data_IF_008123900822
#
_entry.id   IF_008123900822
#
_cell.length_a   1.000
_cell.length_b   1.000
_cell.length_c   1.000
_cell.angle_alpha   90.00
_cell.angle_beta   90.00
_cell.angle_gamma   90.00
#
_symmetry.space_group_name_H-M   'P 1'
#
loop_
_entity.id
_entity.type
_entity.pdbx_description
1 polymer ?
#
# COMPACT_ATOMS: atom_id res chain seq x y z
N UNK A 1 19.32 -0.56 27.32
CA UNK A 1 18.53 -0.24 25.36
C UNK A 1 19.63 -1.56 24.97
N UNK A 2 19.23 -2.98 24.39
CA UNK A 2 20.26 -3.21 23.66
C UNK A 2 18.85 -4.28 22.44
N UNK A 3 18.21 -4.30 22.17
CA UNK A 3 17.36 -4.86 21.08
C UNK A 3 17.20 -4.33 19.68
N UNK A 4 17.90 -4.37 18.70
CA UNK A 4 17.45 -4.26 17.67
C UNK A 4 17.40 -5.54 17.04
N UNK A 5 16.72 -6.04 16.77
CA UNK A 5 16.35 -7.21 16.04
C UNK A 5 16.62 -7.12 14.50
N UNK A 6 16.87 -8.07 13.97
CA UNK A 6 16.96 -8.13 12.36
C UNK A 6 16.35 -9.17 11.87
N UNK A 7 15.28 -8.89 11.28
CA UNK A 7 14.49 -9.66 10.21
C UNK A 7 15.15 -10.16 9.07
N UNK A 8 14.95 -11.17 8.41
CA UNK A 8 15.29 -11.46 6.68
C UNK A 8 14.63 -12.13 6.29
N UNK A 9 14.09 -11.88 5.19
CA UNK A 9 12.90 -12.37 4.44
C UNK A 9 13.40 -12.71 2.91
N UNK A 10 12.84 -13.50 2.08
CA UNK A 10 12.92 -13.43 0.60
C UNK A 10 11.78 -12.98 0.10
N UNK A 11 11.70 -12.98 -1.42
CA UNK A 11 10.49 -11.89 -1.68
C UNK A 11 9.28 -13.20 -1.75
N UNK A 12 9.21 -14.35 -1.80
CA UNK A 12 8.42 -15.14 -2.33
C UNK A 12 7.37 -15.74 -0.90
N UNK A 13 8.06 -14.60 0.87
CA UNK A 13 6.90 -14.74 1.67
C UNK A 13 5.98 -14.27 1.76
N UNK A 14 5.75 -13.47 0.63
CA UNK A 14 4.49 -12.58 -0.03
C UNK A 14 4.76 -11.96 -1.16
N UNK A 15 4.03 -13.28 -1.87
CA UNK A 15 3.81 -12.40 -3.14
C UNK A 15 2.86 -11.84 -3.93
N UNK A 16 1.61 -11.61 -3.14
CA UNK A 16 0.41 -11.21 -2.94
C UNK A 16 0.34 -9.50 -3.31
N UNK A 17 1.08 -9.04 -2.09
CA UNK A 17 1.37 -7.45 -1.87
C UNK A 17 1.79 -6.97 -2.99
N UNK A 18 3.29 -7.36 -3.73
CA UNK A 18 3.63 -6.75 -4.49
C UNK A 18 3.01 -6.68 -6.11
N UNK A 19 1.49 -7.12 -6.12
CA UNK A 19 0.29 -7.48 -7.28
C UNK A 19 -0.30 -6.31 -7.19
N UNK A 20 -1.24 -6.22 -5.86
CA UNK A 20 -2.25 -5.64 -5.29
C UNK A 20 -2.40 -4.07 -6.36
N UNK A 21 -3.21 -3.82 -6.89
CA UNK A 21 -3.22 -1.71 -6.95
C UNK A 21 -3.92 -1.37 -5.40
N UNK A 22 -2.50 -0.80 -5.11
CA UNK A 22 -2.77 0.01 -3.81
C UNK A 22 -3.22 1.52 -3.79
N UNK A 23 -4.40 1.75 -2.83
CA UNK A 23 -4.65 3.51 -2.91
C UNK A 23 -4.31 4.11 -1.80
N UNK A 24 -3.26 3.70 -1.46
CA UNK A 24 -2.26 4.53 -0.56
C UNK A 24 -1.58 5.63 -1.70
N UNK A 25 -1.79 7.03 -1.41
CA UNK A 25 -0.97 8.13 -2.49
C UNK A 25 0.01 7.27 -3.38
N UNK A 26 0.98 7.90 -2.21
CA UNK A 26 2.46 7.27 -3.08
C UNK A 26 2.64 5.92 -3.67
N UNK A 27 1.99 4.48 -3.07
CA UNK A 27 1.71 3.18 -3.42
C UNK A 27 1.07 3.52 -5.09
N UNK A 28 0.02 4.62 -5.55
CA UNK A 28 -0.66 4.51 -6.37
C UNK A 28 0.03 5.18 -7.31
N UNK A 29 0.49 6.53 -6.82
CA UNK A 29 0.74 7.14 -7.86
C UNK A 29 2.46 6.62 -8.69
N UNK A 30 2.87 5.71 -8.09
CA UNK A 30 4.02 5.17 -8.39
C UNK A 30 3.67 3.80 -9.33
N UNK A 31 2.18 3.32 -9.11
CA UNK A 31 1.87 1.97 -10.03
C UNK A 31 1.32 2.90 -10.96
N UNK A 32 0.56 3.58 -11.28
CA UNK A 32 -0.78 4.15 -12.15
C UNK A 32 -0.22 5.06 -13.05
N UNK A 33 1.00 5.98 -12.62
CA UNK A 33 1.29 7.51 -13.06
C UNK A 33 3.00 6.80 -13.62
N UNK A 34 3.15 7.60 -14.34
CA UNK A 34 5.19 7.75 -15.43
C UNK A 34 5.71 8.37 -14.58
N UNK A 35 5.97 7.78 -13.33
CA UNK A 35 6.65 8.35 -12.40
C UNK A 35 8.69 7.75 -12.57
N UNK A 36 9.42 8.69 -12.96
CA UNK A 36 10.68 7.75 -13.05
C UNK A 36 11.45 8.98 -12.24
N UNK A 37 12.15 7.92 -11.79
CA UNK A 37 12.94 8.67 -10.21
C UNK A 37 12.99 9.85 -9.78
N UNK A 38 11.10 9.16 -9.17
CA UNK A 38 10.79 10.39 -7.83
C UNK A 38 10.17 11.78 -8.88
N UNK A 39 10.48 11.91 -10.01
CA UNK A 39 9.74 12.86 -10.91
C UNK A 39 8.42 12.81 -11.63
N UNK A 40 7.44 13.30 -10.89
CA UNK A 40 6.30 13.79 -11.20
C UNK A 40 6.17 14.89 -12.43
N UNK A 41 5.52 14.91 -13.54
CA UNK A 41 5.21 15.93 -14.62
C UNK A 41 3.82 16.09 -14.67
N UNK A 42 3.49 17.00 -14.96
CA UNK A 42 2.29 17.36 -14.81
C UNK A 42 2.01 18.59 -15.89
N UNK A 43 0.86 18.93 -16.60
CA UNK A 43 0.74 19.84 -17.28
C UNK A 43 -0.39 21.08 -16.80
N UNK A 44 0.71 22.38 -16.65
CA UNK A 44 -0.70 23.55 -15.75
C UNK A 44 -0.63 24.70 -16.86
N UNK A 45 -1.35 25.47 -17.47
CA UNK A 45 -1.70 26.35 -18.41
C UNK A 45 -0.91 26.13 -19.63
N UNK A 46 -1.07 25.24 -20.33
CA UNK A 46 -0.09 24.88 -21.69
C UNK A 46 1.56 24.77 -21.59
N UNK A 47 1.77 24.39 -19.68
CA UNK A 47 3.38 24.23 -19.72
C UNK A 47 3.51 22.78 -18.95
N UNK A 48 4.74 22.06 -19.32
CA UNK A 48 4.83 20.79 -18.55
C UNK A 48 5.52 21.66 -17.46
N UNK A 49 5.32 20.83 -15.97
CA UNK A 49 6.05 21.03 -15.15
C UNK A 49 6.85 20.00 -14.43
N UNK A 50 7.66 20.19 -13.48
CA UNK A 50 7.76 18.51 -13.08
C UNK A 50 7.99 19.17 -11.56
N UNK A 51 7.99 18.30 -10.53
CA UNK A 51 7.77 17.67 -9.15
C UNK A 51 8.75 16.67 -8.55
N UNK A 52 9.67 16.84 -7.56
CA UNK A 52 10.38 15.71 -7.27
C UNK A 52 9.63 15.35 -5.82
N UNK A 53 8.94 13.98 -5.72
CA UNK A 53 8.62 13.50 -4.60
C UNK A 53 9.41 12.96 -3.58
N UNK A 54 10.08 14.09 -2.56
CA UNK A 54 10.88 13.79 -1.42
C UNK A 54 10.82 14.26 -0.46
N UNK A 55 11.55 13.94 0.63
CA UNK A 55 11.35 13.86 1.75
C UNK A 55 11.35 15.64 1.92
N UNK A 56 11.49 16.46 1.34
CA UNK A 56 11.96 17.90 1.64
C UNK A 56 10.42 18.63 1.20
N UNK A 57 9.48 17.54 1.07
CA UNK A 57 8.12 18.22 0.70
C UNK A 57 7.20 17.96 2.18
N UNK A 58 7.11 18.59 2.96
CA UNK A 58 5.92 18.21 4.05
C UNK A 58 4.83 18.01 4.11
N UNK A 59 4.03 18.35 2.97
CA UNK A 59 3.13 17.48 2.99
C UNK A 59 2.96 16.68 1.65
N UNK A 60 4.00 16.48 0.66
CA UNK A 60 3.97 15.18 0.55
C UNK A 60 4.15 13.91 1.60
N UNK A 61 4.73 14.45 2.98
CA UNK A 61 5.56 12.99 4.14
C UNK A 61 4.12 13.00 4.65
N UNK A 62 3.45 13.78 4.95
CA UNK A 62 2.17 14.02 5.60
C UNK A 62 0.65 13.11 4.91
N UNK A 63 0.77 12.95 3.52
CA UNK A 63 -0.01 12.34 2.67
C UNK A 63 0.56 11.22 2.03
N UNK A 64 1.71 10.67 1.78
CA UNK A 64 2.48 9.78 1.16
C UNK A 64 1.43 8.34 1.36
N UNK A 65 1.01 8.15 2.53
CA UNK A 65 0.72 7.23 3.29
C UNK A 65 -0.87 6.71 3.75
N UNK A 66 -1.70 8.17 3.10
CA UNK A 66 -3.03 7.67 3.25
C UNK A 66 -3.59 7.66 2.14
N UNK A 67 -4.61 7.06 2.32
CA UNK A 67 -5.71 6.57 1.26
C UNK A 67 -6.14 7.78 0.68
N UNK A 68 -6.18 7.37 -0.64
CA UNK A 68 -6.51 8.56 -1.63
C UNK A 68 -7.62 9.32 -1.59
N UNK A 69 -9.27 8.72 -0.72
CA UNK A 69 -10.19 9.20 -0.72
C UNK A 69 -9.67 10.17 0.51
N UNK A 70 -9.07 9.96 0.80
CA UNK A 70 -9.12 11.41 2.42
C UNK A 70 -7.61 12.20 1.71
N UNK A 71 -6.78 12.00 1.02
CA UNK A 71 -6.05 13.29 0.43
C UNK A 71 -5.82 14.49 -0.27
N UNK A 72 -7.29 14.59 -0.73
CA UNK A 72 -8.06 15.75 -1.44
C UNK A 72 -8.37 16.43 0.08
N UNK A 73 -8.96 16.03 0.96
CA UNK A 73 -9.63 16.55 2.21
C UNK A 73 -8.49 17.45 2.92
N UNK A 74 -7.25 16.44 2.78
CA UNK A 74 -6.12 16.87 4.00
C UNK A 74 -5.33 18.11 3.02
N UNK A 75 -5.38 18.37 1.76
CA UNK A 75 -4.83 18.78 0.95
C UNK A 75 -5.64 20.60 0.93
N UNK A 76 -6.52 20.46 1.22
CA UNK A 76 -7.50 21.63 1.39
C UNK A 76 -7.48 21.88 2.71
N UNK A 77 -7.50 21.07 3.50
CA UNK A 77 -7.16 21.50 5.12
C UNK A 77 -5.76 22.28 5.28
N UNK A 78 -4.92 21.71 4.43
CA UNK A 78 -3.41 22.56 4.58
C UNK A 78 -3.69 23.70 4.14
N UNK A 79 -4.25 23.64 3.23
CA UNK A 79 -4.51 25.04 2.62
C UNK A 79 -5.04 26.10 3.15
N UNK A 80 -6.41 25.88 4.02
CA UNK A 80 -7.01 26.52 5.11
C UNK A 80 -6.00 27.12 5.95
N UNK A 81 -5.23 26.31 6.55
CA UNK A 81 -3.88 26.64 7.54
C UNK A 81 -3.23 27.89 7.21
N UNK A 82 -2.53 28.10 5.79
CA UNK A 82 -2.23 29.11 5.48
C UNK A 82 -2.36 30.53 4.65
N UNK A 83 -4.26 29.93 5.51
CA UNK A 83 -4.85 31.52 5.37
C UNK A 83 -4.96 32.13 6.86
N UNK A 84 -3.50 32.76 7.62
CA UNK A 84 -3.66 32.77 8.76
C UNK A 84 -4.30 34.63 8.58
N UNK A 85 -4.16 35.29 7.32
CA UNK A 85 -5.00 36.38 7.87
C UNK A 85 -6.75 36.36 7.14
N UNK A 86 -7.59 37.18 7.39
CA UNK A 86 -8.89 36.95 7.40
C UNK A 86 -9.15 37.47 5.92
N UNK A 87 -8.57 37.88 5.30
CA UNK A 87 -8.70 38.00 3.58
C UNK A 87 -7.90 36.26 2.62
N UNK A 88 -6.57 36.02 3.24
CA UNK A 88 -6.64 34.70 2.53
C UNK A 88 -7.21 33.55 3.11
N UNK A 89 -7.87 33.92 4.19
CA UNK A 89 -8.80 32.84 4.95
C UNK A 89 -10.15 32.84 3.80
N UNK A 90 -10.76 33.85 3.21
CA UNK A 90 -11.88 34.13 2.72
C UNK A 90 -11.44 33.42 1.02
N UNK A 91 -10.29 33.57 0.73
CA UNK A 91 -9.60 33.87 -0.57
C UNK A 91 -9.15 31.85 -0.84
N UNK A 92 -8.52 31.23 0.48
CA UNK A 92 -8.35 29.88 0.42
C UNK A 92 -9.79 29.21 0.30
N UNK A 93 -10.86 29.52 1.46
CA UNK A 93 -12.16 28.95 1.10
C UNK A 93 -13.03 28.34 0.01
N UNK A 94 -12.49 29.04 -1.20
CA UNK A 94 -13.17 29.32 -2.41
C UNK A 94 -12.10 28.13 -3.15
N UNK A 95 -10.62 27.48 -3.31
CA UNK A 95 -10.20 26.76 -3.80
C UNK A 95 -10.95 25.38 -3.56
N UNK A 96 -11.63 24.99 -4.79
CA UNK A 96 -12.09 23.36 -5.05
C UNK A 96 -11.35 22.52 -6.45
N UNK A 97 -10.66 23.25 -6.52
CA UNK A 97 -9.96 22.80 -8.30
C UNK A 97 -8.67 23.35 -8.43
N UNK A 98 -7.46 23.08 -9.23
CA UNK A 98 -6.60 23.52 -9.55
C UNK A 98 -6.76 24.97 -10.40
N UNK A 99 -7.56 24.96 -11.17
CA UNK A 99 -7.75 26.67 -11.56
C UNK A 99 -8.33 27.79 -10.60
N UNK A 100 -8.56 27.30 -9.53
CA UNK A 100 -9.18 28.52 -8.40
C UNK A 100 -7.56 28.32 -7.49
N UNK A 101 -6.65 27.60 -7.23
CA UNK A 101 -5.08 27.61 -7.05
C UNK A 101 -4.37 28.12 -7.98
N UNK A 102 -4.36 28.14 -9.12
CA UNK A 102 -3.68 29.17 -9.87
C UNK A 102 -4.08 30.29 -9.62
N UNK A 103 -5.59 31.06 -9.85
CA UNK A 103 -5.43 32.35 -9.08
C UNK A 103 -5.37 32.91 -7.57
N UNK A 104 -5.40 31.90 -7.08
CA UNK A 104 -4.90 32.31 -5.64
C UNK A 104 -3.38 32.66 -5.82
N UNK A 105 -2.10 31.68 -6.21
CA UNK A 105 -1.31 32.13 -6.80
C UNK A 105 -0.77 33.55 -6.88
N UNK A 106 -2.11 34.18 -7.94
CA UNK A 106 -1.71 35.32 -8.35
C UNK A 106 -2.08 36.62 -7.23
N UNK A 107 -2.90 36.23 -6.34
CA UNK A 107 -3.61 36.74 -5.53
C UNK A 107 -2.31 36.86 -3.94
N UNK A 108 -1.51 35.55 -3.87
CA UNK A 108 -1.00 35.69 -2.92
C UNK A 108 0.49 35.08 -3.33
N UNK A 109 1.13 35.97 -4.19
CA UNK A 109 2.67 36.21 -4.15
C UNK A 109 4.13 35.82 -3.20
N UNK A 110 3.38 35.95 -2.13
CA UNK A 110 4.29 35.95 -0.71
C UNK A 110 3.68 34.30 -0.06
N UNK A 111 3.22 33.48 -0.64
CA UNK A 111 3.01 32.42 -0.40
C UNK A 111 3.27 31.43 -1.66
N UNK A 112 3.29 32.15 -2.45
CA UNK A 112 3.93 31.37 -4.36
C UNK A 112 4.54 29.88 -4.39
N UNK A 113 5.45 29.55 -3.54
CA UNK A 113 6.14 28.51 -3.42
C UNK A 113 4.78 27.34 -2.67
N UNK A 114 4.65 27.86 -1.88
CA UNK A 114 3.59 26.67 -0.92
C UNK A 114 2.53 26.60 -1.95
N UNK A 115 1.96 27.46 -2.43
CA UNK A 115 0.89 27.33 -3.16
C UNK A 115 0.96 26.12 -4.54
N UNK A 116 1.97 26.27 -5.02
CA UNK A 116 2.77 25.63 -6.02
C UNK A 116 2.86 24.04 -5.74
N UNK A 117 3.22 23.80 -4.55
CA UNK A 117 3.27 22.66 -3.93
C UNK A 117 2.01 21.58 -4.04
N UNK A 118 0.96 22.66 -3.55
CA UNK A 118 -0.61 22.44 -3.17
C UNK A 118 -1.04 21.90 -4.61
N UNK A 119 -0.28 22.92 -5.75
CA UNK A 119 -0.91 22.67 -6.95
C UNK A 119 -0.39 21.20 -7.57
N UNK A 120 0.71 21.05 -7.36
CA UNK A 120 1.74 19.74 -7.81
C UNK A 120 0.85 18.61 -7.26
N UNK A 121 0.65 18.61 -5.84
CA UNK A 121 0.14 17.61 -5.30
C UNK A 121 -1.54 17.43 -5.32
N UNK A 122 -2.61 18.24 -5.89
CA UNK A 122 -3.67 18.33 -6.72
C UNK A 122 -3.56 17.72 -7.73
N UNK A 123 -2.74 18.09 -8.62
CA UNK A 123 -2.66 17.30 -10.29
C UNK A 123 -2.43 16.22 -9.80
N UNK A 124 -1.40 15.30 -8.71
CA UNK A 124 -1.10 13.81 -9.08
C UNK A 124 -2.26 13.38 -8.33
N UNK A 125 -3.20 13.72 -7.39
CA UNK A 125 -4.34 13.58 -6.73
C UNK A 125 -5.44 13.31 -7.89
N UNK A 126 -5.48 14.25 -8.61
CA UNK A 126 -6.41 14.41 -9.49
C UNK A 126 -5.95 13.15 -10.95
N UNK A 127 -5.19 13.00 -11.70
CA UNK A 127 -4.60 12.18 -12.30
C UNK A 127 -4.81 10.80 -11.79
N UNK A 128 -4.28 10.04 -10.65
CA UNK A 128 -4.53 9.23 -9.99
C UNK A 128 -6.20 8.88 -9.89
N UNK A 129 -6.71 9.33 -9.27
CA UNK A 129 -8.64 9.49 -9.33
C UNK A 129 -8.90 9.28 -10.77
N UNK A 130 -8.35 9.78 -11.87
CA UNK A 130 -9.21 9.28 -13.21
C UNK A 130 -8.53 8.19 -13.66
N UNK A 131 -7.36 7.54 -13.50
CA UNK A 131 -6.93 6.06 -13.10
C UNK A 131 -8.16 5.37 -13.00
N UNK A 132 -7.73 5.30 -11.86
CA UNK A 132 -9.08 4.56 -10.66
C UNK A 132 -10.29 4.65 -11.26
N UNK A 133 -11.17 6.05 -11.82
CA UNK A 133 -12.67 5.86 -12.51
C UNK A 133 -12.39 5.34 -13.42
N UNK A 134 -11.46 5.24 -14.62
CA UNK A 134 -11.34 4.30 -15.60
C UNK A 134 -10.40 3.28 -15.76
N UNK A 135 -11.58 2.23 -14.70
CA UNK A 135 -11.63 1.03 -14.80
C UNK A 135 -11.12 0.20 -13.70
N UNK A 136 -9.68 0.80 -12.87
CA UNK A 136 -8.23 0.09 -11.66
C UNK A 136 -9.66 0.23 -10.49
N UNK A 137 -10.41 0.81 -10.40
CA UNK A 137 -11.70 0.47 -9.48
C UNK A 137 -12.28 -0.90 -9.72
N UNK A 138 -12.63 -1.30 -10.50
CA UNK A 138 -13.11 -2.80 -10.90
C UNK A 138 -12.12 -3.96 -10.67
N UNK A 139 -10.80 -3.70 -11.15
CA UNK A 139 -9.45 -4.30 -10.59
C UNK A 139 -9.55 -4.59 -9.25
N UNK A 140 -9.39 -3.67 -8.57
CA UNK A 140 -9.24 -3.20 -6.78
C UNK A 140 -10.38 -4.18 -6.57
N UNK A 141 -11.78 -4.26 -6.90
CA UNK A 141 -12.93 -5.29 -5.96
C UNK A 141 -12.33 -6.40 -6.41
N UNK A 142 -11.69 -6.94 -7.03
CA UNK A 142 -11.61 -8.51 -7.86
C UNK A 142 -10.84 -8.86 -6.99
N UNK A 143 -9.40 -8.18 -7.34
CA UNK A 143 -7.95 -8.48 -6.40
C UNK A 143 -7.97 -8.77 -5.20
N UNK A 144 -8.81 -7.53 -4.44
CA UNK A 144 -9.07 -8.07 -3.08
C UNK A 144 -9.55 -8.93 -2.24
N UNK A 145 -11.19 -9.50 -3.59
CA UNK A 145 -11.26 -10.43 -3.34
C UNK A 145 -10.02 -11.56 -3.61
N UNK A 146 -9.88 -12.14 -4.67
CA UNK A 146 -9.26 -13.02 -4.64
C UNK A 146 -7.75 -12.95 -3.59
N UNK A 147 -7.49 -12.01 -3.35
CA UNK A 147 -6.09 -11.70 -1.88
C UNK A 147 -6.51 -11.98 -0.77
N UNK A 148 -7.65 -11.63 -0.36
CA UNK A 148 -8.11 -11.78 1.13
C UNK A 148 -9.34 -13.55 0.99
N UNK A 149 -9.34 -13.81 -0.34
CA UNK A 149 -10.75 -15.09 -0.36
C UNK A 149 -11.68 -14.97 -0.03
N UNK A 150 -11.99 -13.83 0.65
CA UNK A 150 -13.84 -13.13 1.07
C UNK A 150 -14.08 -11.84 0.34
N UNK A 151 -15.06 -12.21 0.23
CA UNK A 151 -16.07 -10.98 -0.19
C UNK A 151 -16.31 -9.52 0.55
N UNK A 152 -16.76 -8.20 0.05
CA UNK A 152 -16.64 -7.22 1.02
C UNK A 152 -17.96 -7.48 2.48
N UNK A 153 -18.20 -8.56 2.24
CA UNK A 153 -19.24 -9.44 3.07
C UNK A 153 -18.66 -9.79 4.03
N UNK A 154 -17.48 -10.62 4.08
CA UNK A 154 -16.75 -11.91 4.73
C UNK A 154 -17.25 -12.98 3.85
N UNK A 155 -18.48 -13.20 3.14
CA UNK A 155 -18.19 -14.44 2.62
C UNK A 155 -16.92 -15.03 1.91
N UNK A 156 -17.14 -16.53 1.92
CA UNK A 156 -16.10 -17.05 0.97
C UNK A 156 -15.90 -16.77 -0.34
N UNK A 157 -15.21 -16.59 -1.43
CA UNK A 157 -15.27 -16.31 -2.68
C UNK A 157 -15.29 -17.89 -2.97
N UNK A 158 -16.23 -18.41 -3.70
CA UNK A 158 -16.19 -19.61 -4.26
C UNK A 158 -15.60 -19.77 -5.33
N UNK A 159 -16.37 -18.95 -6.54
CA UNK A 159 -15.16 -19.11 -7.96
C UNK A 159 -14.75 -17.94 -8.61
N UNK A 160 -13.10 -17.59 -7.89
CA UNK A 160 -12.52 -16.45 -8.34
C UNK A 160 -12.64 -16.43 -9.84
N UNK A 161 -12.06 -17.24 -10.90
CA UNK A 161 -12.30 -17.30 -12.22
C UNK A 161 -13.76 -16.63 -12.90
N UNK A 162 -14.75 -17.33 -12.60
CA UNK A 162 -15.92 -16.23 -12.48
C UNK A 162 -16.09 -14.38 -12.18
N UNK A 163 -15.67 -14.28 -10.89
CA UNK A 163 -15.05 -12.53 -10.96
C UNK A 163 -13.97 -12.17 -12.33
N UNK A 164 -12.97 -12.65 -12.26
CA UNK A 164 -12.09 -12.54 -13.05
C UNK A 164 -12.11 -11.90 -14.79
N UNK A 165 -13.30 -13.22 -15.00
CA UNK A 165 -13.55 -13.00 -17.01
C UNK A 165 -14.12 -12.41 -17.38
N UNK A 166 -14.94 -11.31 -16.35
CA UNK A 166 -15.17 -10.24 -17.42
C UNK A 166 -14.45 -8.81 -17.87
N UNK A 167 -13.13 -9.01 -16.60
CA UNK A 167 -12.16 -8.14 -17.11
C UNK A 167 -10.71 -8.90 -17.60
N UNK A 168 -11.21 -10.26 -18.15
CA UNK A 168 -9.71 -10.71 -18.77
C UNK A 168 -10.48 -11.00 -20.21
N UNK A 169 -11.37 -10.39 -20.71
CA UNK A 169 -12.20 -10.42 -22.01
C UNK A 169 -11.99 -9.14 -21.94
N UNK A 170 -11.89 -7.96 -21.48
CA UNK A 170 -12.38 -6.54 -21.63
C UNK A 170 -11.15 -6.10 -22.72
N UNK A 171 -11.17 -5.37 -23.70
CA UNK A 171 -10.11 -4.69 -24.74
C UNK A 171 -9.12 -3.71 -24.24
N UNK A 172 -10.32 -2.93 -23.03
CA UNK A 172 -10.17 -1.84 -22.30
C UNK A 172 -8.87 -2.19 -21.27
N UNK A 173 -8.92 -2.81 -20.85
CA UNK A 173 -8.31 -3.60 -19.48
C UNK A 173 -6.39 -4.16 -20.46
N UNK A 174 -5.30 -3.38 -19.26
CA UNK A 174 -4.56 -3.30 -19.62
C UNK A 174 -3.58 -4.90 -20.30
N UNK A 175 -2.65 -4.97 -20.39
CA UNK A 175 -2.10 -6.52 -20.66
C UNK A 175 -1.38 -6.84 -18.86
N UNK A 176 -1.01 -5.82 -18.68
CA UNK A 176 -0.31 -5.96 -17.07
C UNK A 176 -1.57 -6.21 -16.01
N UNK A 177 -2.55 -5.36 -16.60
CA UNK A 177 -3.40 -6.05 -15.22
C UNK A 177 -4.25 -7.50 -15.44
N UNK A 178 -4.67 -7.69 -16.56
CA UNK A 178 -4.67 -9.00 -17.19
C UNK A 178 -3.53 -10.30 -16.56
N UNK A 179 -2.55 -9.77 -16.23
CA UNK A 179 -1.86 -10.97 -15.78
C UNK A 179 -1.61 -10.23 -14.61
N UNK A 180 -1.67 -9.37 -13.55
CA UNK A 180 -1.82 -9.20 -12.22
C UNK A 180 -2.80 -10.17 -12.02
N UNK A 181 -4.23 -10.23 -12.49
CA UNK A 181 -4.95 -10.73 -11.82
C UNK A 181 -4.65 -12.51 -12.15
N UNK A 182 -4.34 -12.93 -12.94
CA UNK A 182 -4.09 -14.23 -13.45
C UNK A 182 -2.94 -14.90 -12.32
N UNK A 183 -1.93 -13.64 -12.22
CA UNK A 183 -0.60 -13.93 -10.82
C UNK A 183 -1.43 -14.04 -9.23
N UNK A 184 -2.78 -13.61 -9.28
CA UNK A 184 -3.15 -13.24 -7.71
C UNK A 184 -3.90 -14.74 -8.03
N UNK A 185 -4.95 -15.02 -9.05
CA UNK A 185 -5.60 -16.24 -9.07
C UNK A 185 -4.77 -17.48 -9.01
N UNK A 186 -3.10 -17.30 -8.94
CA UNK A 186 -2.64 -19.04 -9.57
C UNK A 186 -2.14 -18.96 -7.39
N UNK A 187 -1.77 -17.52 -6.80
CA UNK A 187 -1.24 -17.61 -5.67
C UNK A 187 -2.10 -17.93 -4.67
N UNK A 188 -3.37 -17.34 -5.20
CA UNK A 188 -4.43 -17.63 -4.27
C UNK A 188 -5.21 -19.33 -4.27
N UNK A 189 -4.63 -20.22 -5.19
CA UNK A 189 -4.82 -21.24 -5.33
C UNK A 189 -3.81 -22.26 -5.18
N UNK A 190 -3.18 -22.02 -4.31
CA UNK A 190 -1.55 -22.33 -4.25
C UNK A 190 -1.00 -23.13 -5.39
N UNK A 191 -1.00 -22.84 -6.66
CA UNK A 191 -0.91 -23.52 -8.37
C UNK A 191 -2.20 -24.09 -8.99
N UNK A 192 -2.31 -24.07 -9.86
CA UNK A 192 -3.02 -24.41 -11.00
C UNK A 192 -2.46 -25.55 -11.73
N UNK A 193 -3.38 -26.28 -12.43
CA UNK A 193 -2.81 -27.45 -13.89
C UNK A 193 -2.28 -26.10 -14.92
N UNK A 194 -1.31 -27.08 -15.51
CA UNK A 194 -0.68 -26.33 -16.86
C UNK A 194 -1.57 -26.14 -17.80
N UNK A 195 -2.77 -27.33 -17.68
CA UNK A 195 -3.60 -26.96 -19.25
C UNK A 195 -5.09 -25.74 -18.74
N UNK A 196 -4.78 -25.53 -17.21
CA UNK A 196 -5.76 -24.45 -16.89
C UNK A 196 -4.95 -22.98 -17.07
N UNK A 197 -3.58 -23.12 -16.78
CA UNK A 197 -3.24 -21.70 -16.93
C UNK A 197 -3.54 -21.27 -18.34
N UNK A 198 -2.63 -22.16 -19.32
CA UNK A 198 -2.46 -22.32 -21.09
C UNK A 198 -4.10 -21.97 -21.36
N UNK A 199 -5.08 -22.70 -21.27
CA UNK A 199 -7.01 -21.95 -21.31
C UNK A 199 -7.13 -20.74 -20.45
N UNK A 200 -6.67 -19.87 -19.38
CA UNK A 200 -6.90 -19.09 -19.07
C UNK A 200 -6.34 -18.09 -19.97
N UNK A 201 -4.25 -18.26 -20.23
CA UNK A 201 -4.29 -17.12 -21.34
C UNK A 201 -5.31 -16.66 -22.07
N UNK A 202 -5.42 -18.02 -23.32
CA UNK A 202 -6.33 -18.28 -24.23
C UNK A 202 -6.93 -17.26 -24.33
N UNK A 203 -8.51 -17.39 -23.17
CA UNK A 203 -9.74 -16.92 -23.31
C UNK A 203 -9.28 -15.31 -22.70
N UNK A 204 -8.09 -15.01 -22.21
CA UNK A 204 -8.06 -13.63 -21.95
C UNK A 204 -7.17 -13.02 -22.59
N UNK A 205 -6.91 -13.64 -23.61
CA UNK A 205 -6.15 -12.98 -25.00
C UNK A 205 -4.74 -12.00 -24.23
N UNK A 206 -3.78 -12.88 -23.26
CA UNK A 206 -2.75 -12.90 -23.03
C UNK A 206 -1.46 -13.92 -24.08
N UNK A 207 -0.46 -13.22 -24.65
CA UNK A 207 0.39 -13.57 -25.35
C UNK A 207 1.01 -15.01 -24.35
N UNK A 208 1.09 -16.23 -25.50
CA UNK A 208 1.89 -17.70 -24.81
C UNK A 208 3.33 -16.77 -24.02
N UNK A 209 3.92 -16.39 -24.60
CA UNK A 209 5.50 -15.61 -24.39
C UNK A 209 4.83 -15.81 -23.09
N UNK A 210 3.82 -14.55 -21.98
CA UNK A 210 4.04 -14.24 -21.27
C UNK A 210 3.42 -15.39 -19.84
N UNK A 211 3.37 -16.21 -20.64
CA UNK A 211 2.99 -17.82 -19.52
C UNK A 211 4.59 -17.65 -18.73
N UNK A 212 5.86 -17.61 -19.19
CA UNK A 212 6.86 -17.14 -18.31
C UNK A 212 7.10 -16.19 -17.42
N UNK A 213 6.54 -15.78 -17.48
CA UNK A 213 6.21 -14.35 -16.42
C UNK A 213 5.31 -14.94 -15.18
N UNK A 214 4.35 -16.01 -15.21
CA UNK A 214 3.80 -16.67 -14.13
C UNK A 214 4.48 -17.55 -13.70
N UNK A 215 5.43 -18.00 -14.40
CA UNK A 215 5.86 -19.71 -14.60
C UNK A 215 7.21 -19.40 -13.62
N UNK A 216 7.71 -18.32 -13.36
CA UNK A 216 9.12 -18.00 -13.12
C UNK A 216 8.46 -17.65 -11.33
N UNK A 217 7.55 -17.15 -10.82
CA UNK A 217 7.27 -16.85 -9.58
C UNK A 217 7.45 -18.40 -8.94
N UNK A 218 7.72 -19.67 -9.57
CA UNK A 218 8.62 -20.44 -9.28
C UNK A 218 9.87 -20.24 -8.44
N UNK A 219 10.68 -19.64 -9.27
CA UNK A 219 12.00 -19.37 -8.83
C UNK A 219 11.78 -18.69 -7.78
N UNK A 220 10.45 -17.95 -6.95
CA UNK A 220 10.71 -17.54 -5.54
C UNK A 220 10.10 -17.95 -4.85
N UNK A 221 10.42 -19.77 -4.88
CA UNK A 221 9.48 -20.60 -4.23
C UNK A 221 8.11 -20.61 -4.33
N UNK A 222 7.36 -20.43 -4.95
CA UNK A 222 6.43 -19.97 -4.83
C UNK A 222 5.65 -21.24 -5.85
N UNK A 223 4.20 -22.40 -5.61
CA UNK A 223 3.76 -23.14 -6.09
C UNK A 223 3.07 -22.74 -6.88
N UNK A 224 3.50 -22.70 -8.17
CA UNK A 224 2.81 -22.18 -9.91
C UNK A 224 2.03 -22.93 -10.70
N UNK A 225 2.27 -24.43 -10.88
CA UNK A 225 2.03 -25.31 -11.26
C UNK A 225 1.65 -26.38 -10.24
N UNK A 226 0.37 -27.47 -10.36
CA UNK A 226 0.53 -27.91 -8.87
C UNK A 226 1.28 -29.71 -9.21
N UNK A 227 2.46 -29.66 -8.33
CA UNK A 227 3.21 -30.79 -8.20
C UNK A 227 2.97 -31.07 -6.95
N UNK A 228 2.67 -32.85 -6.72
CA UNK A 228 1.90 -33.69 -5.71
C UNK A 228 3.22 -33.38 -4.54
N UNK A 229 3.12 -32.91 -3.48
CA UNK A 229 4.15 -32.99 -2.78
C UNK A 229 4.46 -31.64 -2.53
N UNK A 230 4.53 -30.49 -3.13
CA UNK A 230 5.40 -29.35 -3.85
C UNK A 230 3.84 -28.46 -2.88
N UNK A 231 3.75 -27.84 -1.41
CA UNK A 231 2.92 -26.68 -1.49
C UNK A 231 4.16 -25.54 -0.50
N UNK A 232 3.43 -24.13 -1.18
CA UNK A 232 4.04 -23.32 -0.51
C UNK A 232 3.35 -23.01 0.87
N UNK A 233 4.25 -23.17 2.12
CA UNK A 233 3.58 -22.56 3.56
C UNK A 233 3.07 -21.63 3.55
N UNK A 234 1.61 -21.52 3.95
CA UNK A 234 0.93 -20.34 3.71
C UNK A 234 1.10 -19.83 5.45
N UNK A 235 1.65 -18.66 5.42
CA UNK A 235 1.78 -17.63 6.76
C UNK A 235 0.58 -17.41 7.67
N UNK A 236 0.68 -17.81 8.90
CA UNK A 236 -0.45 -17.44 9.70
C UNK A 236 -1.06 -16.09 9.64
N UNK A 237 -2.23 -15.82 9.13
CA UNK A 237 -2.39 -14.29 9.30
C UNK A 237 -3.23 -13.98 10.38
N UNK A 238 -2.72 -12.62 10.75
CA UNK A 238 -2.99 -11.69 12.06
C UNK A 238 -4.59 -11.58 11.78
N UNK A 239 -5.66 -11.64 12.55
CA UNK A 239 -6.47 -11.53 12.81
C UNK A 239 -7.07 -9.52 13.21
N UNK A 240 -7.91 -8.50 12.28
CA UNK A 240 -7.85 -7.72 12.28
C UNK A 240 -9.72 -6.91 12.43
N UNK A 241 -10.42 -7.73 13.12
CA UNK A 241 -11.53 -7.26 13.62
C UNK A 241 -12.20 -5.36 13.71
N UNK A 242 -11.11 -4.77 14.14
CA UNK A 242 -11.23 -3.66 14.57
C UNK A 242 -10.46 -2.81 13.63
N UNK A 243 -9.87 -3.14 12.67
CA UNK A 243 -9.40 -1.77 11.99
C UNK A 243 -10.35 -1.77 10.68
N UNK A 244 -10.65 -0.38 10.52
CA UNK A 244 -11.38 0.16 9.58
C UNK A 244 -11.09 0.13 8.49
N UNK A 245 -11.52 -0.76 7.08
CA UNK A 245 -10.83 -0.66 6.28
C UNK A 245 -11.75 -0.39 4.92
N UNK A 246 -10.79 0.54 4.07
CA UNK A 246 -11.90 0.91 2.85
C UNK A 246 -12.25 -0.66 2.03
N UNK A 247 -13.40 -0.85 1.05
CA UNK A 247 -13.65 -2.15 0.88
C UNK A 247 -12.74 -2.46 -0.45
N UNK A 248 -12.18 -1.70 -1.05
CA UNK A 248 -10.70 -1.93 -1.75
C UNK A 248 -9.33 -1.85 -1.45
N UNK A 249 -9.34 -1.88 -0.04
CA UNK A 249 -8.00 -2.13 0.08
C UNK A 249 -8.53 -2.46 1.63
N UNK A 250 -8.86 -3.71 1.49
CA UNK A 250 -8.57 -5.04 3.18
C UNK A 250 -7.56 -5.97 3.36
N UNK A 251 -6.55 -5.92 1.90
CA UNK A 251 -5.49 -6.91 2.08
C UNK A 251 -4.37 -6.32 2.86
N UNK A 252 -4.14 -6.82 3.92
CA UNK A 252 -2.70 -6.06 4.89
C UNK A 252 -1.47 -6.98 4.41
N UNK A 253 0.01 -6.14 3.66
CA UNK A 253 0.79 -6.82 3.96
C UNK A 253 1.38 -7.82 4.99
N UNK A 254 2.03 -8.90 4.14
CA UNK A 254 2.26 -9.51 5.23
C UNK A 254 3.54 -9.52 6.28
N UNK A 255 4.52 -8.56 5.92
CA UNK A 255 5.49 -8.11 6.81
C UNK A 255 4.34 -7.31 7.83
N UNK A 256 3.80 -6.60 7.91
CA UNK A 256 3.05 -5.68 8.94
C UNK A 256 2.71 -6.91 9.65
N UNK A 257 2.27 -8.15 9.76
CA UNK A 257 2.13 -9.03 10.60
C UNK A 257 3.51 -9.33 11.46
N UNK A 258 4.18 -9.92 10.73
CA UNK A 258 6.01 -10.07 11.21
C UNK A 258 6.48 -8.83 12.06
N UNK A 259 6.10 -7.79 11.59
CA UNK A 259 6.47 -6.62 12.09
C UNK A 259 6.13 -5.90 13.61
N UNK A 260 4.46 -6.34 13.67
CA UNK A 260 3.63 -6.56 15.06
C UNK A 260 4.23 -7.86 15.68
N UNK A 261 4.58 -8.95 15.42
CA UNK A 261 4.34 -10.03 16.17
C UNK A 261 6.04 -9.56 16.71
N UNK A 262 7.27 -9.51 15.98
CA UNK A 262 8.56 -9.18 16.51
C UNK A 262 8.35 -7.99 17.46
N UNK A 263 7.56 -6.92 17.29
CA UNK A 263 7.67 -6.04 18.49
C UNK A 263 6.81 -6.64 20.39
N UNK A 264 5.80 -7.28 19.47
CA UNK A 264 4.71 -7.88 20.75
C UNK A 264 6.00 -9.33 21.35
N UNK A 265 7.27 -9.94 20.85
CA UNK A 265 7.75 -10.53 21.18
C UNK A 265 7.18 -12.32 20.95
N UNK A 266 6.25 -12.37 19.53
CA UNK A 266 5.90 -13.21 19.18
C UNK A 266 5.54 -14.31 17.96
N UNK A 267 6.72 -13.17 17.19
CA UNK A 267 7.27 -13.89 15.79
C UNK A 267 7.31 -15.27 15.91
N UNK A 268 7.08 -15.90 15.29
CA UNK A 268 7.35 -17.60 15.02
C UNK A 268 8.63 -17.97 15.12
N UNK A 269 9.59 -18.42 16.06
CA UNK A 269 10.62 -18.84 16.32
C UNK A 269 11.01 -20.10 15.39
N UNK A 270 9.55 -21.20 14.34
CA UNK A 270 10.27 -21.84 13.42
C UNK A 270 10.46 -21.21 12.22
N UNK A 271 9.31 -20.31 11.90
CA UNK A 271 9.57 -19.98 10.52
C UNK A 271 11.18 -18.85 10.38
N UNK A 272 11.17 -18.30 12.04
CA UNK A 272 12.05 -17.20 12.00
C UNK A 272 12.99 -17.10 13.23
N UNK A 273 13.82 -18.08 12.73
CA UNK A 273 14.80 -18.50 13.63
C UNK A 273 15.83 -17.72 13.89
N UNK A 274 16.47 -17.58 15.51
CA UNK A 274 17.68 -17.12 15.58
C UNK A 274 18.94 -17.89 15.47
N UNK A 275 20.01 -16.79 14.63
CA UNK A 275 21.38 -17.79 14.16
C UNK A 275 21.74 -18.06 15.67
N UNK A 276 22.43 -19.31 15.70
CA UNK A 276 22.67 -19.80 16.59
C UNK A 276 24.05 -19.07 17.63
N UNK A 277 24.21 -18.10 17.69
CA UNK A 277 25.43 -17.53 18.04
C UNK A 277 23.97 -15.63 19.08
N UNK A 278 23.12 -16.13 18.43
CA UNK A 278 21.99 -14.95 19.39
C UNK A 278 20.82 -15.44 20.38
N UNK A 279 21.37 -16.72 21.18
CA UNK A 279 20.30 -16.30 22.40
C UNK A 279 20.81 -16.11 23.32
N UNK A 280 20.18 -14.66 23.08
CA UNK A 280 20.13 -13.81 24.75
C UNK A 280 19.22 -14.62 25.42
N UNK A 281 19.01 -16.13 26.23
CA UNK A 281 18.84 -16.56 27.53
C UNK A 281 18.57 -15.32 28.36
N UNK A 282 17.35 -14.98 28.52
CA UNK A 282 16.39 -13.94 29.46
C UNK A 282 15.18 -14.01 29.18
N UNK A 283 14.38 -14.93 30.81
CA UNK A 283 12.74 -14.71 30.20
C UNK A 283 12.08 -13.66 30.58
N UNK A 284 10.97 -13.39 29.90
CA UNK A 284 9.99 -12.37 30.04
C UNK A 284 10.01 -12.29 31.70
N UNK A 285 10.83 -10.59 31.51
CA UNK A 285 10.53 -9.68 32.95
C UNK A 285 9.71 -8.87 32.26
N UNK A 286 8.62 -8.31 32.61
CA UNK A 286 7.95 -7.55 32.69
C UNK A 286 8.80 -6.02 33.30
N UNK A 287 9.02 -5.21 32.16
CA UNK A 287 10.11 -4.12 32.52
C UNK A 287 9.25 -3.24 33.29
N UNK A 288 10.07 -3.36 34.65
CA UNK A 288 9.54 -2.16 35.80
C UNK A 288 10.37 -0.61 34.92
N UNK A 289 9.36 0.30 34.80
CA UNK A 289 10.06 1.59 35.18
C UNK A 289 11.40 2.01 35.81
N UNK A 290 12.39 1.90 35.82
CA UNK A 290 13.30 2.66 36.95
C UNK A 290 13.11 4.65 36.65
N UNK A 291 12.13 5.09 36.34
CA UNK A 291 11.87 6.41 36.15
C UNK A 291 11.40 6.65 37.69
N UNK A 292 10.75 6.42 38.24
CA UNK A 292 10.27 6.91 40.11
C UNK A 292 11.13 6.40 41.03
N UNK A 293 12.54 6.91 40.70
CA UNK A 293 13.43 6.77 41.84
C UNK A 293 12.59 7.49 44.01
N UNK A 294 12.69 6.37 44.40
CA UNK A 294 11.86 6.97 45.74
C UNK A 294 12.51 8.06 46.41
N UNK A 295 13.07 9.20 45.79
CA UNK A 295 13.56 10.31 46.86
C UNK A 295 12.80 10.99 48.05
N UNK A 296 11.81 10.39 48.15
CA UNK A 296 11.02 11.09 49.31
C UNK A 296 10.39 10.18 50.24
N UNK A 297 11.17 9.23 50.79
CA UNK A 297 11.02 8.17 51.99
C UNK A 297 12.17 7.65 52.89
N UNK A 298 13.19 8.90 53.08
CA UNK A 298 14.43 8.88 54.20
C UNK A 298 14.23 9.86 54.92
N UNK A 299 13.15 10.46 55.95
CA UNK A 299 13.24 11.46 56.77
C UNK A 299 11.95 11.50 57.59
N UNK A 300 12.42 10.74 58.72
CA UNK A 300 11.61 10.76 59.96
C UNK A 300 12.23 9.10 59.95
N UNK A 301 13.03 8.95 61.14
CA UNK A 301 12.88 8.17 62.47
C UNK A 301 14.55 9.19 63.00
N UNK A 302 13.85 9.74 64.34
CA UNK A 302 14.71 9.38 65.40
C UNK A 302 13.46 9.15 66.26
N UNK A 303 14.06 9.16 67.94
CA UNK A 303 15.16 9.32 68.70
C UNK A 303 15.88 7.97 68.92
#
# INVERSE_FOLDING_TARGET
MNYGDRVNTDRGFDAITPILHELTLQAMCHDLLDIENDVYRYETGGKNQETILDENDELWLDTRHKHIADVSKEIIAGLKKLGDTKDASKAVANVKSIKDLSDLIKKMPQHQKELHRFTSQFHLVEDCMHKYQNGVDKLCKVEQDIATQFDVNGEKVKDPVRLMAPLLIDPEVKLEDRLRLVLLYVLSQNGVSDENLEKMLQHANIPMNEKDTITNLSLLGINVIFEPGRRTPALARRQRPNEQVYQTSRWVPVIKDVMEDAIEGKLDSRNYPFLPNHRTSQGFGIARSARYGRWHKEAAVGP
#
